data_IF_490760506622
#
_entry.id   IF_490760506622
#
_cell.length_a   1.000
_cell.length_b   1.000
_cell.length_c   1.000
_cell.angle_alpha   90.00
_cell.angle_beta   90.00
_cell.angle_gamma   90.00
#
_symmetry.space_group_name_H-M   'P 1'
#
loop_
_entity.id
_entity.type
_entity.pdbx_description
1 polymer ?
#
# COMPACT_ATOMS: atom_id res chain seq x y z
N UNK A 1 4.61 13.38 -26.72
CA UNK A 1 4.31 13.41 -25.16
C UNK A 1 5.32 13.31 -24.16
N UNK A 2 6.31 14.51 -23.70
CA UNK A 2 7.23 13.69 -22.66
C UNK A 2 6.02 13.18 -21.31
N UNK A 3 6.56 11.92 -20.91
CA UNK A 3 6.07 11.36 -19.84
C UNK A 3 5.76 12.26 -18.33
N UNK A 4 4.42 12.34 -17.97
CA UNK A 4 4.10 13.07 -16.72
C UNK A 4 5.14 12.73 -15.73
N UNK A 5 6.28 12.90 -14.97
CA UNK A 5 6.95 12.49 -14.29
C UNK A 5 6.20 12.48 -12.81
N UNK A 6 5.81 10.98 -12.83
CA UNK A 6 5.76 11.11 -11.02
C UNK A 6 4.53 12.07 -10.97
N UNK A 7 3.32 11.50 -10.76
CA UNK A 7 1.86 12.23 -10.31
C UNK A 7 2.12 11.63 -8.57
N UNK A 8 1.86 12.36 -7.81
CA UNK A 8 1.66 12.73 -6.66
C UNK A 8 0.89 12.20 -6.67
N UNK A 9 0.76 10.84 -5.61
CA UNK A 9 -0.69 9.71 -5.32
C UNK A 9 0.13 9.10 -4.43
N UNK A 10 -0.52 8.77 -2.94
CA UNK A 10 -0.62 8.19 -1.65
C UNK A 10 -1.17 7.22 -2.03
N UNK A 11 -0.89 5.86 -1.06
CA UNK A 11 -1.79 4.55 -0.99
C UNK A 11 -1.06 3.06 -0.72
N UNK A 12 -1.85 2.41 -0.75
CA UNK A 12 -1.42 0.99 -0.25
C UNK A 12 -1.91 0.45 -1.55
N UNK A 13 -0.87 -0.29 -1.76
CA UNK A 13 -0.33 -1.67 -2.68
C UNK A 13 -0.85 -2.90 -2.00
N UNK A 14 -1.55 -3.88 -2.55
CA UNK A 14 -1.63 -4.80 -1.53
C UNK A 14 -0.62 -6.02 -2.71
N UNK A 15 0.40 -6.52 -2.46
CA UNK A 15 0.99 -7.44 -3.33
C UNK A 15 -0.02 -8.92 -3.58
N UNK A 16 -0.73 -9.33 -4.92
CA UNK A 16 -1.50 -9.79 -5.12
C UNK A 16 -1.13 -10.80 -5.93
N UNK A 17 0.14 -10.69 -6.80
CA UNK A 17 0.88 -11.91 -8.05
C UNK A 17 0.97 -13.13 -6.88
N UNK A 18 0.51 -14.29 -7.63
CA UNK A 18 1.02 -15.26 -6.39
C UNK A 18 2.55 -16.08 -6.48
N UNK A 19 3.59 -15.51 -6.92
CA UNK A 19 4.81 -15.30 -6.68
C UNK A 19 5.65 -14.45 -5.83
N UNK A 20 4.81 -13.28 -5.85
CA UNK A 20 5.40 -12.42 -5.03
C UNK A 20 5.34 -11.33 -6.21
N UNK A 21 6.33 -10.18 -5.83
CA UNK A 21 6.46 -8.88 -6.59
C UNK A 21 7.80 -8.61 -6.38
N UNK A 22 8.59 -8.14 -7.38
CA UNK A 22 10.18 -7.36 -7.03
C UNK A 22 9.85 -6.37 -7.29
N UNK A 23 11.17 -6.08 -6.57
CA UNK A 23 10.72 -4.04 -6.40
C UNK A 23 12.15 -3.40 -6.54
N UNK A 24 11.57 -2.70 -8.09
CA UNK A 24 13.01 -2.68 -8.61
C UNK A 24 13.75 -0.92 -8.24
N UNK A 25 14.79 -1.10 -8.64
CA UNK A 25 15.42 0.97 -8.14
C UNK A 25 15.33 1.58 -8.66
N UNK A 26 14.48 1.19 -10.25
CA UNK A 26 13.93 2.48 -11.23
C UNK A 26 12.82 1.87 -11.90
N UNK A 27 11.95 2.81 -12.43
CA UNK A 27 10.57 2.43 -12.71
C UNK A 27 10.56 1.61 -14.18
N UNK A 28 11.73 0.78 -14.18
CA UNK A 28 11.81 -0.11 -15.48
C UNK A 28 11.85 -1.51 -15.36
N UNK A 29 11.48 -2.45 -16.06
CA UNK A 29 11.73 -3.79 -16.07
C UNK A 29 12.68 -4.21 -15.86
N UNK A 30 13.70 -3.22 -16.98
CA UNK A 30 15.41 -3.98 -16.95
C UNK A 30 16.81 -3.61 -15.62
N UNK A 31 15.17 -2.41 -14.56
CA UNK A 31 16.12 -2.19 -13.65
C UNK A 31 16.38 -3.23 -12.70
N UNK A 32 17.26 -3.48 -12.09
CA UNK A 32 18.08 -3.80 -10.88
C UNK A 32 17.06 -4.13 -10.12
N UNK A 33 16.51 -5.44 -9.50
CA UNK A 33 16.26 -5.91 -8.43
C UNK A 33 16.54 -5.88 -6.73
N UNK A 34 15.84 -4.72 -6.04
CA UNK A 34 16.24 -4.65 -4.66
C UNK A 34 16.06 -5.51 -3.77
N UNK A 35 14.68 -6.27 -4.08
CA UNK A 35 14.07 -7.21 -3.09
C UNK A 35 12.88 -7.96 -3.81
N UNK A 36 12.62 -9.29 -3.78
CA UNK A 36 11.08 -9.93 -3.61
C UNK A 36 10.13 -9.75 -2.79
N UNK A 37 9.33 -9.23 -3.21
CA UNK A 37 8.54 -8.97 -1.64
C UNK A 37 7.18 -10.50 -2.08
N UNK A 38 6.73 -10.82 -0.62
CA UNK A 38 6.01 -11.93 -0.84
C UNK A 38 4.44 -11.72 -1.37
N UNK A 39 3.18 -12.35 -1.54
CA UNK A 39 1.84 -12.03 -1.94
C UNK A 39 1.28 -11.94 -0.42
N UNK A 40 0.71 -10.48 -0.85
CA UNK A 40 -0.31 -10.43 0.54
C UNK A 40 0.29 -9.27 1.30
N UNK A 41 1.13 -8.81 0.51
CA UNK A 41 2.24 -8.02 1.75
C UNK A 41 1.71 -6.46 1.19
N UNK A 42 1.33 -5.64 2.29
CA UNK A 42 0.83 -3.99 2.36
C UNK A 42 1.95 -2.89 2.24
N UNK A 43 2.22 -2.36 0.73
CA UNK A 43 3.25 -1.83 1.03
C UNK A 43 2.81 -0.05 1.02
N UNK A 44 2.87 0.51 1.80
CA UNK A 44 2.51 2.03 1.09
C UNK A 44 3.49 2.84 -0.12
N UNK A 45 2.93 3.54 -0.97
CA UNK A 45 3.48 4.08 -2.10
C UNK A 45 3.00 5.75 -2.04
N UNK A 46 4.18 6.54 -2.58
CA UNK A 46 4.15 7.86 -2.02
C UNK A 46 3.98 8.51 -3.85
N UNK A 47 3.93 8.05 -4.92
CA UNK A 47 3.71 8.40 -6.14
C UNK A 47 3.45 7.53 -7.38
N UNK A 48 2.98 7.17 -8.25
CA UNK A 48 2.44 6.55 -9.79
C UNK A 48 3.94 7.06 -10.89
N UNK A 49 3.87 6.28 -11.49
CA UNK A 49 5.26 6.99 -12.52
C UNK A 49 4.42 5.93 -13.78
N UNK A 50 3.60 6.55 -14.72
CA UNK A 50 3.05 5.81 -15.85
C UNK A 50 4.04 5.90 -16.66
N UNK A 51 4.21 4.23 -17.18
CA UNK A 51 4.75 3.72 -18.57
C UNK A 51 4.06 3.22 -19.26
N UNK A 52 4.37 2.89 -20.67
CA UNK A 52 3.80 2.68 -21.94
C UNK A 52 3.74 0.80 -21.60
N UNK A 53 4.52 0.48 -20.66
CA UNK A 53 4.17 -1.21 -20.09
C UNK A 53 3.41 -1.25 -19.35
N UNK A 54 3.22 -0.27 -18.02
CA UNK A 54 2.38 -0.17 -16.85
C UNK A 54 2.37 1.03 -15.98
N UNK A 55 2.11 0.73 -15.07
CA UNK A 55 2.32 1.67 -13.84
C UNK A 55 3.19 1.86 -13.17
N UNK A 56 3.94 2.15 -12.78
CA UNK A 56 5.25 1.90 -12.13
C UNK A 56 4.15 3.08 -10.36
N UNK A 57 4.92 1.84 -9.09
CA UNK A 57 4.28 2.97 -7.79
C UNK A 57 5.92 2.84 -7.10
N UNK A 58 6.39 4.20 -6.57
CA UNK A 58 7.25 4.29 -5.80
C UNK A 58 6.74 3.47 -4.20
N UNK A 59 7.10 2.51 -3.49
CA UNK A 59 6.65 2.18 -2.46
C UNK A 59 8.03 2.47 -1.40
N UNK A 60 7.26 2.41 -0.10
CA UNK A 60 8.17 2.16 1.40
C UNK A 60 8.62 0.86 1.63
N UNK A 61 9.94 0.61 1.63
CA UNK A 61 9.53 -0.67 2.67
C UNK A 61 10.03 -0.98 3.88
N UNK A 62 9.72 -2.20 4.61
CA UNK A 62 9.60 -2.00 6.11
C UNK A 62 10.77 -1.40 6.71
N UNK A 63 12.38 -1.29 5.89
CA UNK A 63 13.45 -0.67 6.84
C UNK A 63 14.00 1.21 6.38
N UNK A 64 12.75 1.26 5.89
CA UNK A 64 12.49 2.63 4.87
C UNK A 64 13.23 3.47 4.02
N UNK A 65 13.37 2.34 3.07
CA UNK A 65 14.25 1.62 1.84
C UNK A 65 12.97 2.38 0.61
N UNK A 66 13.25 2.71 -0.11
CA UNK A 66 12.31 3.10 -1.29
C UNK A 66 12.71 2.16 -2.72
N UNK A 67 11.36 1.50 -3.65
CA UNK A 67 11.42 1.35 -4.70
C UNK A 67 10.48 1.28 -5.66
N UNK A 68 10.25 0.28 -6.59
CA UNK A 68 9.49 0.61 -7.57
C UNK A 68 8.68 -0.56 -7.76
N UNK A 69 7.48 -1.01 -7.70
CA UNK A 69 6.32 -1.98 -8.05
C UNK A 69 5.73 -1.48 -8.96
N UNK A 70 5.78 -2.90 -9.99
CA UNK A 70 4.48 -3.03 -11.34
C UNK A 70 3.44 -2.82 -10.67
N UNK A 71 2.75 -2.42 -11.16
CA UNK A 71 0.99 -2.07 -10.97
C UNK A 71 0.05 -3.59 -10.96
N UNK A 72 0.64 -4.37 -12.30
CA UNK A 72 0.31 -5.53 -12.41
C UNK A 72 0.46 -6.65 -11.53
N UNK A 73 1.14 -6.52 -10.46
CA UNK A 73 1.64 -7.21 -9.45
C UNK A 73 0.45 -7.31 -7.91
N UNK A 74 -0.04 -6.19 -8.12
CA UNK A 74 -0.39 -5.28 -6.88
C UNK A 74 -1.91 -5.06 -7.07
N UNK A 75 -2.71 -5.13 -5.97
CA UNK A 75 -3.99 -4.23 -6.27
C UNK A 75 -3.50 -3.08 -5.77
N UNK A 76 -4.27 -2.02 -6.13
CA UNK A 76 -3.79 -0.72 -5.93
C UNK A 76 -4.83 0.66 -5.29
N UNK A 77 -4.61 0.87 -3.59
CA UNK A 77 -5.90 1.32 -3.07
C UNK A 77 -5.39 2.96 -3.11
N UNK A 78 -5.59 3.89 -3.84
CA UNK A 78 -5.19 5.31 -3.76
C UNK A 78 -6.17 5.77 -2.56
N UNK A 79 -5.10 6.28 -1.65
CA UNK A 79 -5.52 7.24 -0.27
C UNK A 79 -6.55 8.89 -1.47
N UNK A 80 -7.37 9.17 -1.52
CA UNK A 80 -7.95 10.87 -1.82
C UNK A 80 -6.75 11.76 -1.42
N UNK A 81 -6.16 12.63 -2.18
CA UNK A 81 -5.24 13.69 -1.07
C UNK A 81 -6.30 14.78 -1.33
N UNK A 82 -7.24 14.80 -1.32
CA UNK A 82 -8.59 15.55 -1.11
C UNK A 82 -9.46 15.37 0.13
N UNK A 83 -8.85 15.00 1.38
CA UNK A 83 -9.66 15.46 2.41
C UNK A 83 -9.86 16.89 2.67
N UNK A 84 -11.00 17.14 2.31
CA UNK A 84 -11.58 18.17 2.91
C UNK A 84 -11.92 18.03 4.42
N UNK A 85 -11.69 18.70 5.54
CA UNK A 85 -11.41 18.44 6.62
C UNK A 85 -12.45 18.07 7.30
N UNK A 86 -13.12 16.40 7.68
CA UNK A 86 -14.18 15.97 7.80
C UNK A 86 -14.02 16.80 9.04
N UNK A 87 -15.48 17.55 9.77
CA UNK A 87 -15.92 18.10 10.75
C UNK A 87 -15.64 17.20 11.84
N UNK A 88 -14.60 17.45 12.69
CA UNK A 88 -14.54 16.25 13.62
C UNK A 88 -15.58 16.17 14.51
N UNK A 89 -16.93 16.35 14.77
CA UNK A 89 -18.43 16.38 15.75
C UNK A 89 -19.05 15.20 15.99
N UNK A 90 -18.58 14.02 15.33
CA UNK A 90 -19.26 12.74 15.09
C UNK A 90 -18.55 11.40 15.98
N UNK A 91 -17.35 11.64 16.53
CA UNK A 91 -17.12 10.99 17.96
C UNK A 91 -17.23 10.71 19.18
N UNK A 92 -19.01 11.41 19.55
CA UNK A 92 -19.55 10.93 20.33
C UNK A 92 -20.39 9.42 19.85
N UNK A 93 -19.80 8.72 20.10
CA UNK A 93 -20.84 7.18 20.42
C UNK A 93 -19.88 5.65 19.70
N UNK A 94 -18.57 6.37 19.61
CA UNK A 94 -17.79 4.68 19.47
C UNK A 94 -17.55 4.36 21.23
N UNK A 95 -18.47 4.45 21.59
CA UNK A 95 -17.75 3.78 23.30
C UNK A 95 -17.17 2.45 22.57
N UNK A 96 -15.97 2.14 22.69
CA UNK A 96 -15.05 0.90 22.70
C UNK A 96 -15.69 -0.04 23.80
N UNK A 97 -16.65 -0.78 23.46
CA UNK A 97 -17.15 -2.07 24.61
C UNK A 97 -16.01 -2.80 24.71
N UNK A 98 -15.26 -2.43 25.55
CA UNK A 98 -14.23 -3.69 26.26
C UNK A 98 -14.86 -4.73 26.52
N UNK A 99 -15.45 -5.77 26.05
CA UNK A 99 -16.46 -6.45 26.87
C UNK A 99 -15.44 -7.07 27.87
N UNK A 100 -15.52 -7.44 29.46
CA UNK A 100 -14.36 -7.73 30.74
C UNK A 100 -15.03 -9.16 30.44
N UNK A 101 -14.94 -10.33 29.96
CA UNK A 101 -15.91 -11.39 29.98
C UNK A 101 -15.94 -12.95 29.19
N UNK A 102 -14.67 -13.12 29.07
CA UNK A 102 -14.16 -14.55 28.68
C UNK A 102 -13.11 -14.93 29.03
N UNK A 103 -13.68 -15.25 30.26
CA UNK A 103 -12.91 -16.42 31.80
C UNK A 103 -13.32 -17.38 31.47
N UNK A 104 -13.12 -18.93 31.15
CA UNK A 104 -13.85 -19.91 31.26
C UNK A 104 -13.47 -20.48 32.52
N UNK A 105 -14.46 -20.93 33.44
CA UNK A 105 -14.29 -22.44 34.13
C UNK A 105 -15.73 -23.32 33.77
N UNK A 106 -15.33 -24.92 32.94
CA UNK A 106 -15.50 -26.37 33.52
C UNK A 106 -16.83 -26.38 34.77
N UNK A 107 -17.60 -27.29 34.37
CA UNK A 107 -18.31 -28.67 34.65
C UNK A 107 -18.42 -28.34 35.85
N UNK A 108 -19.60 -28.85 36.94
CA UNK A 108 -20.18 -30.34 37.38
C UNK A 108 -21.35 -30.48 37.79
#
# INVERSE_FOLDING_TARGET
MKPNIGQAASGIATVTNPNGANIYNNPNEQANIFETVSTGIYLPFLRRYPDANGDWYEITLLDGNKGWLLGSDANIQVTPTNIAPLPLSNLSGAIITIDPGHGGSMVI
#
